data_IF_020460160219
#
_entry.id   IF_020460160219
#
_cell.length_a   1.000
_cell.length_b   1.000
_cell.length_c   1.000
_cell.angle_alpha   90.00
_cell.angle_beta   90.00
_cell.angle_gamma   90.00
#
_symmetry.space_group_name_H-M   'P 1'
#
loop_
_entity.id
_entity.type
_entity.pdbx_description
1 polymer ?
#
# COMPACT_ATOMS: atom_id res chain seq x y z
N UNK A 1 15.32 15.45 -36.38
CA UNK A 1 15.03 16.10 -35.88
C UNK A 1 13.55 16.77 -35.42
N UNK A 2 12.38 16.82 -36.22
CA UNK A 2 10.89 16.65 -35.45
C UNK A 2 10.74 15.31 -34.57
N UNK A 3 11.15 14.35 -34.84
CA UNK A 3 10.86 13.30 -34.09
C UNK A 3 11.56 13.38 -32.45
N UNK A 4 12.57 14.04 -32.29
CA UNK A 4 13.01 14.36 -31.01
C UNK A 4 12.24 15.32 -30.29
N UNK A 5 11.79 16.16 -30.93
CA UNK A 5 10.85 17.28 -30.19
C UNK A 5 9.72 16.56 -29.66
N UNK A 6 9.26 16.26 -30.40
CA UNK A 6 7.64 15.21 -29.85
C UNK A 6 8.12 14.39 -28.88
N UNK A 7 9.34 13.75 -28.84
CA UNK A 7 9.88 12.96 -27.71
C UNK A 7 10.42 13.79 -26.76
N UNK A 8 11.05 14.83 -26.34
CA UNK A 8 11.09 15.40 -25.52
C UNK A 8 9.96 16.48 -25.09
N UNK A 9 8.69 16.48 -25.83
CA UNK A 9 7.41 17.28 -25.68
C UNK A 9 6.83 16.39 -24.56
N UNK A 10 6.80 14.96 -24.51
CA UNK A 10 5.74 13.87 -24.49
C UNK A 10 6.70 13.37 -22.90
N UNK A 11 7.99 13.87 -22.90
CA UNK A 11 8.80 13.65 -21.29
C UNK A 11 8.41 14.79 -20.56
N UNK A 12 8.09 15.97 -21.38
CA UNK A 12 8.12 17.48 -20.30
C UNK A 12 6.44 17.51 -20.14
N UNK A 13 5.80 16.99 -20.93
CA UNK A 13 3.96 16.41 -20.25
C UNK A 13 4.07 15.86 -19.41
N UNK A 14 4.73 14.72 -19.00
CA UNK A 14 5.09 13.26 -18.43
C UNK A 14 5.67 13.76 -16.75
N UNK A 15 6.49 15.27 -17.14
CA UNK A 15 6.93 15.42 -15.73
C UNK A 15 6.32 16.86 -14.98
N UNK A 16 4.92 17.58 -15.96
CA UNK A 16 4.38 18.18 -14.96
C UNK A 16 2.51 17.66 -14.18
N UNK A 17 2.14 16.76 -14.32
CA UNK A 17 1.31 15.96 -13.80
C UNK A 17 1.21 14.61 -13.18
N UNK A 18 2.88 13.87 -13.56
CA UNK A 18 3.00 12.63 -12.20
C UNK A 18 3.48 13.10 -10.86
N UNK A 19 2.36 13.77 -9.96
CA UNK A 19 3.11 13.62 -8.78
C UNK A 19 3.33 12.56 -8.15
N UNK A 20 3.96 11.33 -8.49
CA UNK A 20 4.30 9.82 -8.52
C UNK A 20 4.33 10.04 -6.35
N UNK A 21 3.39 8.79 -5.90
CA UNK A 21 3.69 8.72 -4.77
C UNK A 21 5.30 8.18 -4.29
N UNK A 22 5.28 8.25 -2.98
CA UNK A 22 6.74 7.79 -2.41
C UNK A 22 6.78 6.08 -2.70
N UNK A 23 5.68 5.66 -2.30
CA UNK A 23 5.59 3.84 -2.90
C UNK A 23 5.49 3.70 -4.15
N UNK A 24 5.06 4.25 -4.98
CA UNK A 24 4.93 4.17 -6.58
C UNK A 24 6.18 4.22 -7.12
N UNK A 25 6.95 5.52 -6.32
CA UNK A 25 8.36 5.59 -7.23
C UNK A 25 9.20 4.10 -6.32
N UNK A 26 9.17 3.94 -5.63
CA UNK A 26 9.95 2.77 -4.91
C UNK A 26 9.16 1.70 -5.49
N UNK A 27 8.38 1.54 -5.97
CA UNK A 27 7.72 0.02 -7.00
C UNK A 27 8.31 -0.10 -8.54
N UNK A 28 8.63 1.43 -8.45
CA UNK A 28 8.76 1.15 -10.41
C UNK A 28 10.65 1.19 -10.51
N UNK A 29 11.33 1.82 -8.95
CA UNK A 29 12.55 1.50 -9.24
C UNK A 29 13.06 -0.41 -9.32
N UNK A 30 12.06 -0.82 -8.50
CA UNK A 30 12.13 -2.01 -8.20
C UNK A 30 11.71 -2.41 -9.34
N UNK A 31 11.17 -2.84 -10.00
CA UNK A 31 10.16 -2.89 -11.48
C UNK A 31 11.28 -2.55 -12.46
N UNK A 32 12.16 -1.36 -12.68
CA UNK A 32 13.07 -0.69 -13.58
C UNK A 32 14.29 -1.85 -12.76
N UNK A 33 14.65 -1.96 -12.12
CA UNK A 33 16.22 -2.26 -11.44
C UNK A 33 15.85 -4.44 -11.74
N UNK A 34 14.43 -4.45 -11.86
CA UNK A 34 14.72 -5.93 -12.34
C UNK A 34 14.63 -6.48 -13.58
N UNK A 35 14.20 -5.48 -14.37
CA UNK A 35 14.38 -5.48 -16.02
C UNK A 35 15.95 -5.24 -16.14
N UNK A 36 16.17 -4.38 -15.36
CA UNK A 36 17.79 -4.36 -15.95
C UNK A 36 18.61 -5.35 -15.43
N UNK A 37 18.46 -6.38 -14.64
CA UNK A 37 19.00 -7.33 -14.42
C UNK A 37 18.66 -8.21 -15.35
N UNK A 38 17.57 -8.40 -15.30
CA UNK A 38 16.98 -9.09 -16.80
C UNK A 38 17.04 -9.50 -17.84
N UNK A 39 17.60 -8.04 -18.22
CA UNK A 39 17.89 -7.27 -19.89
C UNK A 39 19.64 -8.13 -19.36
N UNK A 40 20.36 -7.70 -18.61
CA UNK A 40 22.10 -8.03 -18.45
C UNK A 40 22.39 -9.53 -18.39
N UNK A 41 21.24 -10.22 -17.81
CA UNK A 41 21.95 -11.72 -17.88
C UNK A 41 21.22 -12.36 -19.22
N UNK A 42 20.11 -11.87 -19.82
CA UNK A 42 19.62 -12.13 -21.45
C UNK A 42 21.03 -11.98 -22.41
N UNK A 43 21.87 -10.85 -22.13
CA UNK A 43 22.58 -10.81 -22.92
C UNK A 43 23.73 -11.49 -22.89
N UNK A 44 24.39 -11.93 -21.33
CA UNK A 44 25.15 -12.98 -21.35
C UNK A 44 25.31 -14.58 -21.50
N UNK A 45 23.68 -14.88 -21.44
CA UNK A 45 23.22 -16.41 -22.20
C UNK A 45 23.25 -16.21 -23.48
N UNK A 46 22.86 -14.82 -24.24
CA UNK A 46 22.90 -14.60 -26.12
C UNK A 46 24.28 -15.01 -26.58
N UNK A 47 25.27 -14.40 -25.64
CA UNK A 47 26.98 -14.42 -26.05
C UNK A 47 27.38 -15.66 -25.74
N UNK A 48 27.22 -16.66 -24.67
CA UNK A 48 27.23 -17.58 -24.02
C UNK A 48 26.55 -18.69 -25.36
N UNK A 49 25.54 -19.00 -25.90
CA UNK A 49 25.18 -19.63 -26.98
C UNK A 49 25.75 -19.37 -28.36
N UNK A 50 25.70 -17.73 -28.91
CA UNK A 50 26.58 -17.75 -29.75
C UNK A 50 28.31 -18.60 -29.89
N UNK A 51 28.70 -18.12 -29.13
CA UNK A 51 30.31 -19.02 -28.55
C UNK A 51 30.02 -20.82 -29.01
N UNK A 52 29.30 -20.95 -27.93
CA UNK A 52 29.27 -22.57 -28.53
C UNK A 52 28.56 -22.51 -29.82
N UNK A 53 27.51 -22.03 -30.19
CA UNK A 53 27.27 -22.22 -31.65
C UNK A 53 28.81 -22.12 -32.32
N UNK A 54 29.35 -21.15 -32.46
CA UNK A 54 30.28 -21.06 -33.53
C UNK A 54 31.61 -21.93 -33.54
N UNK A 55 31.73 -22.22 -32.11
CA UNK A 55 32.71 -23.72 -31.72
C UNK A 55 32.02 -24.98 -32.35
N UNK A 56 30.65 -24.94 -32.38
CA UNK A 56 30.28 -26.39 -33.01
C UNK A 56 30.49 -26.35 -34.44
N UNK A 57 29.92 -25.01 -34.82
CA UNK A 57 30.26 -24.84 -35.97
C UNK A 57 31.89 -24.83 -36.84
N UNK A 58 32.14 -24.21 -36.25
CA UNK A 58 33.71 -24.20 -36.58
C UNK A 58 34.78 -25.89 -36.17
N UNK A 59 33.72 -26.68 -35.45
CA UNK A 59 34.39 -28.00 -35.85
C UNK A 59 33.64 -28.78 -36.74
N UNK A 60 32.01 -28.49 -37.15
CA UNK A 60 32.08 -29.46 -38.61
C UNK A 60 32.73 -28.93 -39.09
N UNK A 61 33.13 -27.53 -39.71
CA UNK A 61 33.48 -27.18 -41.25
C UNK A 61 34.77 -27.73 -40.99
N UNK A 62 35.57 -27.92 -39.91
CA UNK A 62 36.83 -28.54 -40.17
C UNK A 62 36.52 -30.19 -40.78
N UNK A 63 35.39 -30.56 -40.12
CA UNK A 63 35.21 -32.12 -40.40
C UNK A 63 34.73 -32.12 -42.16
N UNK A 64 33.87 -31.02 -42.45
CA UNK A 64 33.92 -31.11 -43.67
C UNK A 64 34.48 -30.85 -44.97
N UNK A 65 35.73 -30.42 -44.38
CA UNK A 65 36.73 -29.68 -45.46
C UNK A 65 37.13 -30.81 -45.40
N UNK A 66 37.57 -32.39 -44.93
CA UNK A 66 38.29 -33.31 -44.85
C UNK A 66 37.73 -34.34 -45.57
N UNK A 67 36.16 -34.15 -45.97
CA UNK A 67 35.73 -34.86 -46.88
C UNK A 67 35.73 -34.00 -48.04
N UNK A 68 35.72 -32.94 -48.40
CA UNK A 68 36.17 -31.86 -49.45
C UNK A 68 37.32 -32.76 -50.04
N UNK A 69 38.26 -32.92 -49.76
CA UNK A 69 39.36 -33.26 -49.94
C UNK A 69 39.64 -34.81 -50.62
N UNK A 70 38.55 -35.65 -50.78
CA UNK A 70 38.24 -36.94 -51.31
C UNK A 70 36.95 -36.19 -52.52
N UNK A 71 37.33 -36.41 -53.86
CA UNK A 71 36.91 -36.23 -54.99
C UNK A 71 35.60 -36.45 -55.32
N UNK A 72 34.78 -36.76 -53.88
CA UNK A 72 33.01 -37.60 -54.20
C UNK A 72 32.70 -36.66 -53.02
N UNK A 73 31.59 -35.80 -53.31
CA UNK A 73 30.67 -34.96 -52.47
C UNK A 73 29.56 -36.14 -52.22
N UNK A 74 30.03 -37.14 -50.91
CA UNK A 74 29.68 -37.97 -50.11
C UNK A 74 28.15 -37.57 -49.76
N UNK A 75 27.58 -38.53 -48.99
CA UNK A 75 25.89 -38.22 -48.25
C UNK A 75 26.38 -37.70 -47.07
N UNK A 76 27.57 -38.03 -46.35
CA UNK A 76 28.26 -37.48 -45.05
C UNK A 76 28.32 -35.97 -45.42
N UNK A 77 28.72 -35.95 -46.22
CA UNK A 77 28.85 -34.48 -46.61
C UNK A 77 27.72 -33.19 -46.30
N UNK A 78 26.81 -33.72 -47.46
CA UNK A 78 25.36 -33.34 -47.04
C UNK A 78 24.81 -33.64 -45.46
N UNK A 79 25.02 -34.51 -44.94
CA UNK A 79 24.74 -34.79 -43.51
C UNK A 79 25.51 -33.57 -42.73
N UNK A 80 27.03 -33.18 -42.92
CA UNK A 80 27.68 -32.73 -42.07
C UNK A 80 26.66 -30.95 -42.39
N UNK A 81 26.47 -30.60 -43.73
CA UNK A 81 25.93 -29.18 -44.27
C UNK A 81 24.67 -29.26 -43.04
N UNK A 82 23.42 -30.25 -43.37
CA UNK A 82 22.58 -30.17 -42.43
C UNK A 82 22.49 -29.65 -40.93
N UNK A 83 23.90 -30.40 -41.01
CA UNK A 83 24.10 -29.97 -38.81
C UNK A 83 24.13 -28.78 -39.02
N UNK A 84 25.11 -27.95 -39.99
CA UNK A 84 25.68 -26.66 -39.38
C UNK A 84 24.64 -26.09 -39.94
N UNK A 85 23.51 -26.01 -40.82
CA UNK A 85 22.26 -25.20 -41.13
C UNK A 85 21.31 -25.14 -39.96
N UNK A 86 21.60 -26.58 -39.05
CA UNK A 86 20.36 -26.88 -37.74
C UNK A 86 20.80 -26.05 -36.86
N UNK A 87 22.54 -26.27 -36.29
CA UNK A 87 22.57 -25.16 -35.23
C UNK A 87 22.48 -23.58 -35.69
N UNK A 88 22.63 -23.32 -36.71
CA UNK A 88 22.54 -21.94 -37.24
C UNK A 88 21.45 -21.67 -37.08
N UNK A 89 20.59 -22.35 -37.47
CA UNK A 89 19.09 -21.62 -37.05
C UNK A 89 18.48 -21.79 -35.87
N UNK A 90 19.45 -22.02 -34.43
CA UNK A 90 18.84 -22.18 -33.07
C UNK A 90 18.45 -20.88 -32.31
N UNK A 91 17.54 -20.33 -32.19
CA UNK A 91 17.58 -18.73 -31.97
C UNK A 91 17.25 -18.78 -30.36
N UNK A 92 16.81 -19.71 -29.65
CA UNK A 92 17.40 -19.17 -28.14
C UNK A 92 17.45 -21.06 -27.70
N UNK A 93 17.38 -20.87 -26.75
CA UNK A 93 17.40 -22.20 -25.71
C UNK A 93 16.37 -21.90 -24.43
N UNK A 94 16.05 -23.28 -23.37
CA UNK A 94 15.26 -22.84 -22.55
C UNK A 94 15.22 -21.89 -21.43
N UNK A 95 16.74 -22.06 -21.15
CA UNK A 95 16.71 -20.14 -20.57
C UNK A 95 16.62 -19.09 -20.76
N UNK A 96 17.03 -19.16 -22.22
CA UNK A 96 16.59 -17.66 -22.62
C UNK A 96 14.97 -17.40 -22.97
N UNK A 97 14.30 -18.34 -23.12
CA UNK A 97 12.42 -18.32 -23.13
C UNK A 97 12.35 -18.27 -22.21
N UNK A 98 12.47 -18.64 -20.54
CA UNK A 98 12.35 -18.90 -19.33
C UNK A 98 12.91 -17.29 -19.07
N UNK A 99 13.66 -16.27 -19.89
CA UNK A 99 14.12 -15.36 -19.12
C UNK A 99 13.04 -14.13 -19.87
N UNK A 100 13.06 -14.58 -21.02
CA UNK A 100 11.94 -13.84 -22.13
C UNK A 100 10.78 -13.24 -21.77
N UNK A 101 10.12 -14.74 -21.00
CA UNK A 101 8.72 -14.59 -20.22
C UNK A 101 8.83 -13.80 -19.18
N UNK A 102 9.81 -13.46 -18.19
CA UNK A 102 10.03 -12.64 -16.62
C UNK A 102 10.17 -10.97 -17.15
N UNK A 103 11.09 -11.18 -18.19
CA UNK A 103 11.21 -9.69 -18.59
C UNK A 103 9.65 -9.12 -19.71
N UNK A 104 9.18 -10.11 -20.31
CA UNK A 104 7.94 -9.78 -20.04
C UNK A 104 6.92 -9.23 -19.48
N UNK A 105 6.78 -10.32 -18.69
CA UNK A 105 5.95 -9.94 -17.18
C UNK A 105 6.53 -8.53 -16.80
N UNK A 106 7.84 -8.18 -16.58
CA UNK A 106 8.12 -6.85 -15.56
C UNK A 106 7.78 -6.11 -16.72
N UNK A 107 8.09 -5.90 -17.86
CA UNK A 107 7.57 -4.72 -18.89
C UNK A 107 5.94 -4.62 -18.94
N UNK A 108 4.96 -5.72 -18.79
CA UNK A 108 3.95 -5.57 -18.90
C UNK A 108 3.64 -4.69 -17.51
N UNK A 109 3.99 -5.12 -16.58
CA UNK A 109 3.83 -4.72 -15.14
C UNK A 109 3.93 -3.00 -14.78
N UNK A 110 5.45 -2.69 -15.88
CA UNK A 110 5.87 -1.15 -16.33
C UNK A 110 4.84 -0.45 -16.56
N UNK A 111 4.07 -1.12 -17.88
CA UNK A 111 3.14 -0.64 -18.61
C UNK A 111 1.73 -0.04 -17.76
N UNK A 112 1.57 -1.56 -17.44
CA UNK A 112 0.46 -1.09 -16.14
C UNK A 112 0.05 0.10 -15.21
N UNK A 113 1.17 0.32 -14.52
CA UNK A 113 1.93 1.18 -13.45
C UNK A 113 1.54 2.60 -14.36
N UNK A 114 2.35 2.45 -15.00
CA UNK A 114 2.44 3.59 -16.26
C UNK A 114 0.89 4.13 -16.53
N UNK A 115 0.28 3.31 -17.18
CA UNK A 115 -1.11 3.45 -17.18
C UNK A 115 -1.85 3.79 -16.25
N UNK A 116 -2.02 3.56 -15.17
CA UNK A 116 -2.86 3.90 -13.60
C UNK A 116 -2.66 5.21 -13.59
N UNK A 117 -1.23 5.98 -13.86
CA UNK A 117 -0.86 7.42 -13.79
C UNK A 117 -1.83 7.82 -15.06
N UNK A 118 -2.43 7.70 -16.22
CA UNK A 118 -2.46 8.36 -16.82
C UNK A 118 -4.38 8.40 -16.75
N UNK A 119 -4.38 7.31 -16.14
CA UNK A 119 -5.95 7.35 -16.52
C UNK A 119 -6.92 7.84 -14.87
N UNK A 120 -6.16 8.73 -14.30
CA UNK A 120 -7.38 8.87 -13.04
C UNK A 120 -7.36 10.33 -13.10
N UNK A 121 -8.65 10.68 -12.40
CA UNK A 121 -9.69 11.80 -12.49
C UNK A 121 -9.96 11.73 -10.35
N UNK A 122 -9.67 10.49 -10.07
CA UNK A 122 -9.43 10.22 -8.40
C UNK A 122 -8.39 11.20 -7.81
N UNK A 123 -8.22 11.57 -7.08
CA UNK A 123 -7.28 11.79 -5.97
C UNK A 123 -6.23 10.55 -5.49
N UNK A 124 -5.20 10.20 -6.00
CA UNK A 124 -4.70 9.43 -5.05
C UNK A 124 -3.72 9.75 -4.15
N UNK A 125 -3.81 8.46 -3.37
CA UNK A 125 -3.37 8.45 -2.21
C UNK A 125 -2.94 10.12 -1.15
N UNK A 126 -4.32 10.42 0.25
CA UNK A 126 -4.06 11.81 0.86
C UNK A 126 -2.60 11.80 1.21
N UNK A 127 -1.52 12.48 1.22
CA UNK A 127 -0.43 12.41 1.49
C UNK A 127 -0.37 12.77 3.22
N UNK A 128 0.48 12.32 3.97
CA UNK A 128 0.40 12.48 5.31
C UNK A 128 -0.17 14.32 5.79
N UNK A 129 0.32 15.07 5.00
CA UNK A 129 -0.15 16.00 5.21
C UNK A 129 -1.66 16.82 4.60
N UNK A 130 -1.85 15.75 3.52
CA UNK A 130 -3.70 16.23 3.16
C UNK A 130 -4.69 15.44 3.86
N UNK A 131 -4.25 14.30 4.87
CA UNK A 131 -5.11 13.57 5.69
C UNK A 131 -5.10 14.19 6.78
N UNK A 132 -4.14 14.75 7.19
CA UNK A 132 -4.32 15.58 8.78
C UNK A 132 -4.61 17.17 8.45
N UNK A 133 -4.49 17.37 6.87
CA UNK A 133 -5.33 18.54 6.87
C UNK A 133 -7.05 18.48 6.59
N UNK A 134 -7.40 17.08 6.12
CA UNK A 134 -8.17 16.30 6.17
C UNK A 134 -9.03 16.22 7.31
N UNK A 135 -8.16 15.83 8.24
CA UNK A 135 -8.64 15.53 9.68
C UNK A 135 -8.72 16.53 10.25
N UNK A 136 -8.06 17.64 10.33
CA UNK A 136 -8.43 19.23 10.96
C UNK A 136 -9.22 19.56 10.53
N UNK A 137 -9.23 19.69 9.21
CA UNK A 137 -10.72 20.20 8.60
C UNK A 137 -11.89 19.40 8.90
N UNK A 138 -11.88 17.95 9.11
CA UNK A 138 -13.23 17.80 9.52
C UNK A 138 -13.49 17.88 11.39
N UNK A 139 -12.54 17.94 11.77
CA UNK A 139 -12.11 18.60 13.57
C UNK A 139 -12.58 19.62 13.78
N UNK A 140 -12.30 20.96 12.71
CA UNK A 140 -13.14 22.05 12.60
C UNK A 140 -14.31 21.97 12.19
N UNK A 141 -14.86 21.48 11.60
CA UNK A 141 -15.95 21.10 11.02
C UNK A 141 -16.88 20.85 12.45
N UNK A 142 -16.52 19.91 12.90
CA UNK A 142 -17.23 19.47 13.88
C UNK A 142 -17.36 19.69 14.98
N UNK A 143 -15.63 20.79 15.33
CA UNK A 143 -16.19 22.08 16.38
C UNK A 143 -17.06 23.18 15.94
N UNK A 144 -17.32 23.40 14.62
CA UNK A 144 -18.31 24.22 14.35
C UNK A 144 -20.12 23.55 14.51
N UNK A 145 -20.05 22.51 14.19
CA UNK A 145 -21.67 21.73 14.41
C UNK A 145 -21.58 21.64 15.81
N UNK A 146 -20.52 21.16 16.58
CA UNK A 146 -20.67 21.11 18.33
C UNK A 146 -20.93 22.54 18.96
N UNK A 147 -20.39 23.84 18.02
CA UNK A 147 -21.02 25.40 18.18
C UNK A 147 -22.40 25.24 18.01
N UNK A 148 -22.62 25.03 16.85
CA UNK A 148 -24.13 25.13 16.40
C UNK A 148 -25.04 24.66 16.68
N UNK A 149 -24.82 23.10 17.47
CA UNK A 149 -25.55 22.28 18.81
C UNK A 149 -25.60 22.82 20.02
N UNK A 150 -24.55 23.27 20.61
CA UNK A 150 -24.05 24.11 21.63
C UNK A 150 -25.31 25.11 21.98
N UNK A 151 -25.20 25.89 20.88
CA UNK A 151 -25.96 27.05 20.53
C UNK A 151 -27.51 27.07 20.53
N UNK A 152 -27.95 25.76 20.15
CA UNK A 152 -29.06 25.15 20.24
C UNK A 152 -29.35 24.74 21.73
N UNK A 153 -28.73 23.82 22.75
CA UNK A 153 -28.43 23.79 23.67
C UNK A 153 -28.02 25.01 24.96
N UNK A 154 -27.55 26.03 24.48
CA UNK A 154 -27.15 27.11 26.04
C UNK A 154 -28.60 27.65 26.26
N UNK A 155 -29.80 27.07 25.80
CA UNK A 155 -30.97 27.25 26.99
C UNK A 155 -31.11 26.22 28.10
N UNK A 156 -30.41 24.72 27.83
CA UNK A 156 -30.47 24.08 28.74
C UNK A 156 -29.21 24.33 29.71
N UNK A 157 -29.41 24.96 30.66
CA UNK A 157 -28.28 24.75 31.60
C UNK A 157 -27.74 23.38 32.46
N UNK A 158 -26.93 22.42 31.88
CA UNK A 158 -25.94 21.21 32.24
C UNK A 158 -24.81 22.59 33.08
N UNK A 159 -25.33 22.58 34.18
CA UNK A 159 -24.04 22.87 35.21
C UNK A 159 -23.48 21.82 35.63
N UNK A 160 -21.62 22.96 34.72
CA UNK A 160 -20.56 21.70 34.99
C UNK A 160 -19.92 22.22 33.84
N UNK A 161 -19.08 23.72 34.14
CA UNK A 161 -18.73 24.08 32.76
C UNK A 161 -17.97 23.28 31.71
N UNK A 162 -18.35 23.79 30.39
CA UNK A 162 -17.69 23.12 29.07
C UNK A 162 -16.20 23.96 28.97
N UNK A 163 -15.14 23.55 29.66
CA UNK A 163 -13.70 23.20 29.33
C UNK A 163 -13.80 22.34 28.11
N UNK A 164 -13.30 23.08 27.19
CA UNK A 164 -12.84 22.06 25.69
C UNK A 164 -13.63 21.22 25.02
N UNK A 165 -15.30 22.14 24.62
CA UNK A 165 -15.96 21.77 23.76
C UNK A 165 -16.40 20.09 23.18
N UNK A 166 -16.30 19.71 24.51
CA UNK A 166 -16.72 17.69 24.65
C UNK A 166 -18.12 17.83 25.25
N UNK A 167 -18.72 16.52 25.11
CA UNK A 167 -20.15 16.04 26.02
C UNK A 167 -19.48 15.23 27.29
N UNK A 168 -20.16 15.63 28.26
CA UNK A 168 -19.55 14.66 29.30
C UNK A 168 -20.27 12.85 29.30
N UNK A 169 -18.79 12.12 29.57
CA UNK A 169 -18.94 11.06 29.59
C UNK A 169 -18.55 10.32 30.77
N UNK A 170 -19.24 9.69 31.30
CA UNK A 170 -19.01 9.24 32.48
C UNK A 170 -18.32 7.78 32.46
N UNK A 171 -17.07 7.58 33.15
CA UNK A 171 -16.25 6.26 33.30
C UNK A 171 -16.47 5.48 34.76
N UNK A 172 -17.20 4.26 34.71
CA UNK A 172 -16.79 3.54 35.96
C UNK A 172 -16.33 2.33 35.99
N UNK A 173 -15.42 2.59 37.14
CA UNK A 173 -14.73 1.43 36.92
C UNK A 173 -15.34 0.07 38.78
N UNK A 174 -15.98 -0.62 38.35
CA UNK A 174 -16.20 -1.37 39.48
C UNK A 174 -15.84 -2.59 39.90
N UNK A 175 -14.13 -2.56 39.44
CA UNK A 175 -13.17 -3.51 39.38
C UNK A 175 -12.21 -3.23 40.64
N UNK A 176 -11.52 -4.15 41.49
CA UNK A 176 -11.04 -4.13 42.46
C UNK A 176 -8.86 -4.02 41.80
N UNK A 177 -9.14 -3.36 40.66
CA UNK A 177 -8.06 -3.37 39.87
C UNK A 177 -8.15 -2.57 38.98
N UNK A 178 -6.88 -1.72 39.09
CA UNK A 178 -7.28 -0.35 37.67
C UNK A 178 -7.58 -0.61 36.45
N UNK A 179 -8.83 -0.25 35.66
CA UNK A 179 -8.90 -0.64 34.70
C UNK A 179 -8.92 0.98 33.48
N UNK A 180 -7.97 0.51 32.14
CA UNK A 180 -7.77 1.42 30.98
C UNK A 180 -8.73 1.54 30.09
N UNK A 181 -9.77 1.89 29.71
CA UNK A 181 -10.75 2.48 28.58
C UNK A 181 -9.52 3.30 27.90
N UNK A 182 -9.61 2.13 26.89
CA UNK A 182 -9.08 2.72 25.44
C UNK A 182 -10.25 2.83 24.23
N UNK A 183 -10.80 3.98 23.82
CA UNK A 183 -11.90 4.64 22.94
C UNK A 183 -10.98 4.82 21.85
N UNK A 184 -11.76 3.80 20.88
CA UNK A 184 -11.25 4.38 19.47
C UNK A 184 -12.54 4.92 18.68
N UNK A 185 -11.99 5.92 17.86
CA UNK A 185 -13.38 6.65 16.92
C UNK A 185 -13.26 5.83 15.93
N UNK A 186 -14.01 5.21 15.54
CA UNK A 186 -14.73 4.06 14.05
C UNK A 186 -14.50 4.82 12.84
N UNK A 187 -14.16 6.35 12.52
CA UNK A 187 -13.80 6.67 12.06
C UNK A 187 -12.09 7.10 11.78
N UNK A 188 -11.81 6.03 12.93
CA UNK A 188 -10.36 6.21 12.95
C UNK A 188 -9.70 7.88 13.22
N UNK A 189 -10.26 8.92 13.46
CA UNK A 189 -9.99 9.68 13.71
C UNK A 189 -9.10 10.33 15.33
N UNK A 190 -9.77 9.47 16.11
CA UNK A 190 -8.95 9.75 17.55
C UNK A 190 -9.11 8.49 18.55
N UNK A 191 -8.28 8.33 19.14
CA UNK A 191 -7.72 7.42 20.37
C UNK A 191 -7.69 7.94 21.50
N UNK A 192 -8.41 7.50 22.32
CA UNK A 192 -8.69 8.06 23.89
C UNK A 192 -7.97 6.91 24.94
N UNK A 193 -7.21 7.16 26.25
CA UNK A 193 -6.74 5.99 27.07
C UNK A 193 -6.82 6.89 28.34
N UNK A 194 -7.91 6.34 28.93
CA UNK A 194 -8.07 6.76 29.97
C UNK A 194 -7.67 5.44 31.54
N UNK A 195 -7.32 5.95 32.37
CA UNK A 195 -6.98 4.79 33.08
C UNK A 195 -7.48 5.13 34.25
N UNK A 196 -8.47 4.52 35.15
CA UNK A 196 -9.37 4.76 36.35
C UNK A 196 -8.58 3.64 37.09
N UNK A 197 -8.64 4.40 38.40
CA UNK A 197 -8.33 4.00 39.62
C UNK A 197 -8.96 2.57 40.42
N UNK A 198 -9.29 2.11 41.38
CA UNK A 198 -9.93 0.67 41.39
C UNK A 198 -11.51 1.50 42.02
N UNK A 199 -12.45 0.88 41.74
CA UNK A 199 -13.92 0.82 42.36
C UNK A 199 -14.21 2.73 42.19
N UNK A 200 -14.03 3.02 41.38
CA UNK A 200 -13.73 4.99 41.53
C UNK A 200 -14.45 5.06 40.15
N UNK A 201 -14.88 6.00 39.72
CA UNK A 201 -15.88 7.04 39.24
C UNK A 201 -15.06 8.48 38.32
N UNK A 202 -15.27 8.19 37.12
CA UNK A 202 -14.43 9.99 36.73
C UNK A 202 -15.05 10.12 35.39
N UNK A 203 -14.99 11.70 35.55
CA UNK A 203 -15.95 12.24 34.16
C UNK A 203 -14.82 12.77 33.23
N UNK A 204 -14.73 12.80 32.22
CA UNK A 204 -14.46 13.28 30.69
C UNK A 204 -15.11 13.70 29.77
N UNK A 205 -14.61 14.47 29.21
CA UNK A 205 -15.52 15.60 28.33
C UNK A 205 -14.74 15.10 26.76
N UNK A 206 -15.19 13.98 26.23
CA UNK A 206 -15.25 13.42 24.72
C UNK A 206 -16.01 14.45 23.85
N UNK A 207 -15.69 14.44 22.72
CA UNK A 207 -16.49 14.73 21.22
C UNK A 207 -17.47 13.51 20.62
N UNK A 208 -18.19 14.16 20.09
CA UNK A 208 -19.54 13.68 19.33
C UNK A 208 -18.98 12.56 18.19
N UNK A 209 -19.50 11.43 18.36
CA UNK A 209 -19.30 10.25 17.24
C UNK A 209 -19.74 8.68 18.29
N UNK A 210 -19.39 8.07 16.74
CA UNK A 210 -19.00 6.52 17.36
C UNK A 210 -18.05 6.01 18.36
N UNK A 211 -17.69 5.14 19.01
CA UNK A 211 -16.71 5.00 19.56
C UNK A 211 -16.39 3.52 19.83
N UNK A 212 -15.38 2.25 19.49
CA UNK A 212 -15.03 1.49 20.04
C UNK A 212 -14.36 1.68 21.38
N UNK A 213 -14.78 0.64 22.42
CA UNK A 213 -13.81 0.95 23.67
C UNK A 213 -13.68 -0.77 24.23
N UNK A 214 -12.68 -0.43 24.01
CA UNK A 214 -11.74 -1.57 24.98
C UNK A 214 -11.10 -1.50 26.26
N UNK A 215 -11.38 -2.53 27.10
CA UNK A 215 -10.82 -2.56 28.39
C UNK A 215 -9.64 -3.29 28.30
N UNK A 216 -8.87 -2.56 29.75
CA UNK A 216 -7.65 -3.44 29.44
C UNK A 216 -7.78 -3.10 31.23
N UNK A 217 -7.32 -4.43 32.15
CA UNK A 217 -7.26 -4.55 33.59
C UNK A 217 -5.78 -5.59 33.75
N UNK A 218 -5.51 -4.37 34.50
CA UNK A 218 -4.41 -5.33 34.91
C UNK A 218 -2.91 -5.71 33.53
N UNK A 219 -2.94 -5.01 32.55
CA UNK A 219 -2.23 -5.21 31.37
C UNK A 219 -2.90 -6.16 30.44
N UNK A 220 -3.61 -6.74 30.97
CA UNK A 220 -5.01 -7.82 29.98
C UNK A 220 -6.21 -6.79 29.22
N UNK A 221 -5.96 -7.06 27.85
CA UNK A 221 -7.09 -7.14 27.41
C UNK A 221 -8.03 -7.90 27.50
N UNK A 222 -9.10 -7.15 27.96
CA UNK A 222 -10.76 -7.83 27.39
C UNK A 222 -11.19 -8.10 26.42
N UNK A 223 -11.81 -9.16 26.36
CA UNK A 223 -12.41 -9.86 24.55
C UNK A 223 -13.24 -9.21 24.22
N UNK A 224 -14.22 -8.54 25.37
CA UNK A 224 -15.67 -7.91 24.72
C UNK A 224 -15.43 -6.72 24.89
N UNK A 225 -15.84 -6.19 23.30
CA UNK A 225 -15.61 -4.88 22.97
C UNK A 225 -17.25 -4.33 22.87
N UNK A 226 -17.35 -2.97 23.78
CA UNK A 226 -18.19 -2.77 23.59
C UNK A 226 -18.20 -1.32 22.59
N UNK A 227 -19.48 -0.90 22.40
CA UNK A 227 -19.44 0.34 21.61
C UNK A 227 -20.27 1.49 22.19
N UNK A 228 -19.32 2.85 22.11
CA UNK A 228 -20.21 3.57 22.78
C UNK A 228 -20.64 5.33 21.36
N UNK A 229 -21.89 5.66 20.98
CA UNK A 229 -22.59 6.44 20.54
C UNK A 229 -22.28 7.49 21.43
N UNK A 230 -22.06 9.05 20.74
CA UNK A 230 -22.08 10.44 21.99
C UNK A 230 -22.94 11.59 20.55
N UNK A 231 -24.20 11.40 20.47
CA UNK A 231 -25.32 11.73 19.52
C UNK A 231 -25.93 13.16 19.65
N UNK A 232 -25.26 13.55 21.31
CA UNK A 232 -25.95 14.42 22.50
C UNK A 232 -27.23 13.87 22.74
N UNK A 233 -27.70 12.70 22.50
CA UNK A 233 -29.00 12.30 23.68
C UNK A 233 -28.48 12.77 24.97
N UNK A 234 -29.50 13.07 26.11
CA UNK A 234 -29.51 12.44 27.11
C UNK A 234 -29.32 11.39 28.24
N UNK A 235 -28.61 10.88 28.57
CA UNK A 235 -28.73 9.96 29.36
C UNK A 235 -28.60 9.96 31.03
N UNK A 236 -28.46 9.02 31.83
CA UNK A 236 -28.51 9.76 33.01
C UNK A 236 -28.25 8.34 33.69
N UNK A 237 -26.94 8.19 34.60
CA UNK A 237 -26.30 7.13 35.00
C UNK A 237 -26.30 7.58 36.32
N UNK A 238 -26.51 6.86 37.51
CA UNK A 238 -26.89 7.05 38.92
C UNK A 238 -27.26 8.36 39.39
N UNK A 239 -28.59 8.50 38.60
CA UNK A 239 -29.21 10.05 38.76
C UNK A 239 -28.36 11.14 38.36
N UNK A 240 -27.38 11.11 37.59
CA UNK A 240 -26.07 12.21 37.12
C UNK A 240 -26.50 12.02 35.80
N UNK A 241 -26.92 13.22 35.23
CA UNK A 241 -27.10 13.57 33.28
C UNK A 241 -25.78 13.64 32.98
N UNK A 242 -25.56 12.86 31.91
CA UNK A 242 -24.32 12.42 31.03
C UNK A 242 -24.73 11.97 29.51
N UNK A 243 -24.09 12.35 28.58
CA UNK A 243 -23.71 12.08 26.76
C UNK A 243 -23.77 10.69 26.57
N UNK A 244 -23.31 10.35 27.85
CA UNK A 244 -22.86 8.61 27.62
C UNK A 244 -22.10 8.16 28.50
N UNK A 245 -22.28 6.66 28.77
CA UNK A 245 -21.43 6.49 30.09
C UNK A 245 -21.21 4.99 29.42
N UNK A 246 -19.98 4.45 30.58
CA UNK A 246 -19.09 2.92 30.03
C UNK A 246 -18.96 2.78 30.95
N UNK A 247 -19.18 1.60 31.72
CA UNK A 247 -19.80 0.41 32.67
C UNK A 247 -18.95 -0.93 32.15
N UNK A 248 -17.66 -1.05 33.49
CA UNK A 248 -17.47 -2.16 33.36
C UNK A 248 -17.47 -3.02 35.16
N UNK A 249 -18.12 -3.79 35.39
CA UNK A 249 -18.32 -4.50 36.18
C UNK A 249 -17.90 -5.76 35.81
N UNK A 250 -17.20 -6.68 37.16
CA UNK A 250 -16.73 -7.77 37.57
C UNK A 250 -18.48 -8.91 37.70
N UNK A 251 -18.61 -9.89 36.81
CA UNK A 251 -19.61 -11.16 36.95
C UNK A 251 -19.30 -11.72 37.79
#
# INVERSE_FOLDING_TARGET
MKQLIVFLLLVFIASHSMAQSAYEKEKMNLIESEIARLEKKQMKLKKELNREKEDQISKLKRDLKKHEKGTVYTEEASKIQAKIDSITNIESNFQLDVLGFDLEYYKNARRDLIESWTKQDVPRELSYYRKLRRSRANEIRREELVLEKIENNINQRIEGGAVEGGYKVIFDNKYSQNVTFILRALDGSQRFAISIAPRTKERHYILPGSYQVEGIISGRRLRDVSYLNIDGEQHYYETEPCFGFVLKEAY
#
